data_IF_787340129314
#
_entry.id   IF_787340129314
#
_cell.length_a   1.000
_cell.length_b   1.000
_cell.length_c   1.000
_cell.angle_alpha   90.00
_cell.angle_beta   90.00
_cell.angle_gamma   90.00
#
_symmetry.space_group_name_H-M   'P 1'
#
loop_
_entity.id
_entity.type
_entity.pdbx_description
1 polymer ?
#
# COMPACT_ATOMS: atom_id res chain seq x y z
N UNK A 1 2.36 -31.58 -8.75
CA UNK A 1 3.09 -30.60 -8.14
C UNK A 1 3.00 -29.19 -8.26
N UNK A 2 3.14 -28.47 -7.92
CA UNK A 2 3.14 -27.03 -8.52
C UNK A 2 4.15 -26.59 -8.77
N UNK A 3 4.68 -25.79 -10.04
CA UNK A 3 6.13 -25.77 -10.31
C UNK A 3 6.65 -24.63 -8.81
N UNK A 4 6.26 -23.96 -8.51
CA UNK A 4 6.24 -22.69 -6.93
C UNK A 4 5.80 -23.63 -5.35
N UNK A 5 6.03 -24.63 -5.70
CA UNK A 5 5.55 -25.39 -3.91
C UNK A 5 6.85 -25.89 -3.71
N UNK A 6 6.86 -25.05 -2.59
CA UNK A 6 7.91 -25.11 -1.80
C UNK A 6 9.17 -24.70 -1.95
N UNK A 7 9.30 -23.28 -2.68
CA UNK A 7 9.88 -22.06 -3.06
C UNK A 7 9.71 -21.17 -1.81
N UNK A 8 10.87 -20.39 -2.19
CA UNK A 8 11.16 -19.01 -1.03
C UNK A 8 10.89 -17.60 -2.13
N UNK A 9 10.64 -16.94 -1.59
CA UNK A 9 10.10 -15.76 -2.54
C UNK A 9 10.51 -14.39 -1.66
N UNK A 10 11.18 -13.38 -1.95
CA UNK A 10 11.13 -12.37 -1.30
C UNK A 10 10.14 -11.17 -1.21
N UNK A 11 9.99 -10.64 -0.01
CA UNK A 11 8.57 -9.68 0.25
C UNK A 11 9.83 -8.34 0.22
N UNK A 12 9.48 -7.28 -0.63
CA UNK A 12 9.78 -6.07 -0.04
C UNK A 12 8.48 -5.48 0.87
N UNK A 13 8.42 -5.17 2.08
CA UNK A 13 7.51 -4.66 2.04
C UNK A 13 8.06 -3.68 3.56
N UNK A 14 7.38 -2.35 3.46
CA UNK A 14 7.53 -1.73 5.49
C UNK A 14 6.47 -1.85 5.92
N UNK A 15 6.49 -2.54 7.26
CA UNK A 15 4.93 -2.77 8.21
C UNK A 15 4.16 -3.57 7.51
N UNK A 16 3.32 -4.11 8.25
CA UNK A 16 1.89 -4.54 8.50
C UNK A 16 1.54 -4.98 7.05
N UNK A 17 2.14 -5.01 5.94
CA UNK A 17 1.32 -5.63 4.54
C UNK A 17 1.73 -7.14 4.21
N UNK A 18 2.29 -7.81 4.89
CA UNK A 18 3.01 -9.08 4.91
C UNK A 18 2.00 -10.05 5.15
N UNK A 19 1.21 -10.30 5.93
CA UNK A 19 0.39 -11.49 6.49
C UNK A 19 -1.26 -11.81 4.93
N UNK A 20 -1.53 -10.08 4.70
CA UNK A 20 -2.29 -10.23 3.62
C UNK A 20 -1.72 -10.78 2.42
N UNK A 21 -0.63 -10.82 2.06
CA UNK A 21 -0.16 -11.09 0.87
C UNK A 21 1.08 -12.80 0.63
N UNK A 22 1.20 -13.05 2.13
CA UNK A 22 1.57 -14.33 2.55
C UNK A 22 0.31 -15.27 2.52
N UNK A 23 -0.55 -15.14 2.91
CA UNK A 23 -1.79 -15.99 3.20
C UNK A 23 -2.20 -16.85 1.78
N UNK A 24 -2.62 -15.49 0.86
CA UNK A 24 -3.06 -16.35 -0.60
C UNK A 24 -1.61 -17.03 -0.70
N UNK A 25 -0.52 -16.90 -1.02
CA UNK A 25 0.75 -17.18 -1.47
C UNK A 25 1.23 -18.59 -1.13
N UNK A 26 0.74 -18.89 0.08
CA UNK A 26 0.89 -20.09 0.97
C UNK A 26 0.38 -21.31 0.54
N UNK A 27 -1.06 -20.93 -0.50
CA UNK A 27 -1.75 -21.95 -0.91
C UNK A 27 -1.28 -22.21 -2.58
N UNK A 28 -0.09 -21.81 -2.80
CA UNK A 28 0.88 -22.24 -3.52
C UNK A 28 2.32 -22.88 -3.43
N UNK A 29 2.11 -23.31 -1.65
CA UNK A 29 3.11 -23.89 -1.52
C UNK A 29 4.29 -22.80 -1.22
N UNK A 30 4.34 -21.23 -1.99
CA UNK A 30 5.32 -20.17 -1.83
C UNK A 30 5.59 -19.52 0.14
N UNK A 31 6.46 -19.53 0.21
CA UNK A 31 6.94 -18.80 1.57
C UNK A 31 7.65 -17.65 1.16
N UNK A 32 7.25 -16.91 2.28
CA UNK A 32 7.97 -15.23 1.96
C UNK A 32 8.84 -15.14 3.05
N UNK A 33 10.02 -14.62 2.30
CA UNK A 33 11.00 -14.37 2.62
C UNK A 33 11.18 -12.48 2.71
N UNK A 34 10.72 -12.34 4.11
CA UNK A 34 10.47 -10.26 4.28
C UNK A 34 12.11 -9.50 4.63
N UNK A 35 11.91 -9.14 3.52
CA UNK A 35 13.10 -7.91 3.97
C UNK A 35 12.60 -6.27 4.57
N UNK A 36 13.29 -6.12 5.27
CA UNK A 36 12.05 -4.91 6.17
C UNK A 36 13.46 -3.67 5.14
N UNK A 37 12.98 -2.84 4.14
CA UNK A 37 13.99 -1.91 3.44
C UNK A 37 12.92 -0.51 3.98
N UNK A 38 13.55 0.34 3.67
CA UNK A 38 13.26 1.71 4.04
C UNK A 38 12.43 2.43 2.64
N UNK A 39 11.05 2.27 2.32
CA UNK A 39 10.70 2.02 0.65
C UNK A 39 10.77 3.32 1.00
N UNK A 40 10.26 4.24 1.44
CA UNK A 40 10.43 6.00 1.66
C UNK A 40 11.48 6.73 0.89
N UNK A 41 12.63 5.84 0.37
CA UNK A 41 12.97 6.81 -0.67
C UNK A 41 12.82 5.93 -2.02
N UNK A 42 11.94 5.52 -2.40
CA UNK A 42 11.07 5.38 -3.87
C UNK A 42 9.99 5.98 -4.01
N UNK A 43 9.97 7.03 -3.08
CA UNK A 43 8.54 7.85 -3.05
C UNK A 43 7.23 7.61 -1.82
N UNK A 44 6.94 8.81 -1.05
CA UNK A 44 6.15 8.83 0.27
C UNK A 44 4.70 8.51 -0.07
N UNK A 45 4.13 7.89 0.25
CA UNK A 45 2.29 8.43 0.82
C UNK A 45 2.03 9.16 1.09
N UNK A 46 2.30 10.11 1.82
CA UNK A 46 2.43 11.70 1.63
C UNK A 46 3.30 12.44 1.35
N UNK A 47 3.51 12.29 0.20
CA UNK A 47 4.08 13.24 -0.43
C UNK A 47 4.69 13.89 -0.17
N UNK A 48 5.92 13.90 0.89
CA UNK A 48 7.25 14.11 1.19
C UNK A 48 8.20 14.00 0.19
N UNK A 49 8.01 12.68 -0.11
CA UNK A 49 9.32 12.31 -1.16
C UNK A 49 8.54 11.75 -2.74
N UNK A 50 8.78 12.78 -3.47
CA UNK A 50 7.97 12.56 -4.68
C UNK A 50 8.65 11.28 -5.73
N UNK A 51 7.55 10.61 -6.06
CA UNK A 51 7.29 9.20 -6.85
C UNK A 51 8.43 9.04 -7.81
N UNK A 52 9.44 8.63 -8.54
CA UNK A 52 10.13 8.83 -9.33
C UNK A 52 9.26 7.59 -10.37
N UNK A 53 8.69 8.00 -11.61
CA UNK A 53 8.00 6.95 -12.40
C UNK A 53 6.58 6.10 -12.66
N UNK A 54 6.34 5.19 -12.93
CA UNK A 54 5.03 4.62 -13.04
C UNK A 54 5.09 3.33 -12.04
N UNK A 55 3.76 3.51 -11.45
CA UNK A 55 3.67 2.45 -10.33
C UNK A 55 4.21 1.43 -10.24
N UNK A 56 3.45 1.03 -11.64
CA UNK A 56 4.18 -0.63 -12.23
C UNK A 56 5.89 -0.23 -12.18
N UNK A 57 6.64 0.68 -12.58
CA UNK A 57 8.20 0.86 -12.37
C UNK A 57 8.46 1.00 -11.03
N UNK A 58 8.22 1.52 -9.98
CA UNK A 58 8.27 1.52 -8.03
C UNK A 58 7.96 -0.04 -8.29
N UNK A 59 7.04 -0.52 -8.01
CA UNK A 59 6.36 -1.97 -7.60
C UNK A 59 7.69 -3.17 -8.35
N UNK A 60 8.23 -3.31 -9.49
CA UNK A 60 9.02 -3.95 -9.98
C UNK A 60 10.79 -3.75 -9.15
N UNK A 61 11.01 -2.40 -9.59
CA UNK A 61 12.14 -1.51 -8.27
C UNK A 61 12.43 -2.36 -6.60
N UNK A 62 10.55 -2.03 -6.50
CA UNK A 62 10.92 -2.97 -4.76
C UNK A 62 10.69 -4.75 -4.95
N UNK A 63 10.52 -4.84 -5.74
CA UNK A 63 10.38 -6.70 -6.08
C UNK A 63 12.01 -7.01 -6.13
N UNK A 64 12.62 -6.59 -7.11
CA UNK A 64 14.38 -6.90 -7.36
C UNK A 64 15.07 -6.12 -6.21
N UNK A 65 14.79 -5.15 -5.43
CA UNK A 65 15.97 -4.82 -4.44
C UNK A 65 15.21 -6.11 -3.35
N UNK A 66 13.87 -6.90 -3.10
CA UNK A 66 14.16 -7.78 -2.29
C UNK A 66 14.69 -8.89 -2.75
N UNK A 67 14.84 -8.85 -3.84
CA UNK A 67 15.48 -10.19 -4.42
C UNK A 67 16.70 -10.48 -4.10
N UNK A 68 17.00 -9.19 -4.36
CA UNK A 68 18.86 -9.05 -4.33
C UNK A 68 19.32 -9.02 -2.86
N UNK A 69 18.38 -8.19 -1.88
CA UNK A 69 18.99 -8.65 -0.44
C UNK A 69 18.19 -10.19 0.07
N UNK A 70 17.66 -10.26 -0.31
CA UNK A 70 17.36 -11.86 -0.01
C UNK A 70 18.36 -12.66 -0.97
N UNK A 71 18.99 -12.37 -1.67
CA UNK A 71 19.64 -13.56 -2.65
C UNK A 71 18.58 -14.68 -3.04
N UNK A 72 17.33 -14.56 -3.58
CA UNK A 72 16.29 -14.94 -3.98
C UNK A 72 15.67 -14.61 -5.51
N UNK A 73 15.81 -16.13 -6.64
CA UNK A 73 15.15 -15.62 -7.63
C UNK A 73 13.98 -15.49 -7.75
N UNK A 74 13.30 -15.38 -7.17
CA UNK A 74 11.56 -15.51 -6.99
C UNK A 74 11.33 -13.57 -5.69
N UNK A 75 10.60 -13.03 -6.75
CA UNK A 75 10.22 -11.59 -5.81
C UNK A 75 9.28 -11.17 -6.05
N UNK A 76 8.10 -10.30 -4.75
CA UNK A 76 6.86 -10.08 -4.69
C UNK A 76 7.17 -8.44 -4.34
N UNK A 77 6.37 -7.99 -4.81
CA UNK A 77 6.17 -6.68 -3.82
C UNK A 77 4.86 -5.69 -4.50
N UNK A 78 4.45 -4.83 -3.34
CA UNK A 78 2.85 -4.38 -3.63
C UNK A 78 3.42 -2.75 -3.97
N UNK A 79 2.32 -2.24 -4.74
CA UNK A 79 2.89 -0.63 -4.70
C UNK A 79 1.21 -0.21 -5.01
N UNK A 80 0.90 0.46 -4.16
CA UNK A 80 -0.96 1.56 -4.70
C UNK A 80 -0.68 3.06 -4.81
N UNK A 81 -1.53 3.21 -5.32
CA UNK A 81 -1.86 4.74 -5.72
C UNK A 81 -3.44 5.04 -5.81
N UNK A 82 -3.35 6.43 -5.36
CA UNK A 82 -3.90 6.72 -5.74
C UNK A 82 -4.46 7.98 -6.38
N UNK A 83 -5.62 8.20 -7.23
CA UNK A 83 -5.98 9.27 -8.20
C UNK A 83 -7.17 9.49 -8.89
N UNK A 84 -7.45 10.39 -9.92
CA UNK A 84 -9.15 10.00 -10.15
C UNK A 84 -9.00 8.90 -10.95
N UNK A 85 -10.39 8.51 -11.09
CA UNK A 85 -10.60 7.06 -11.50
C UNK A 85 -11.03 6.86 -13.16
N UNK A 86 -10.22 6.28 -13.53
CA UNK A 86 -10.39 6.05 -15.12
C UNK A 86 -11.79 5.50 -15.91
N UNK A 87 -12.43 5.24 -15.08
CA UNK A 87 -13.95 4.80 -15.94
C UNK A 87 -14.49 5.94 -15.22
N UNK A 88 -14.53 6.37 -14.44
CA UNK A 88 -15.33 7.52 -13.66
C UNK A 88 -14.58 8.97 -12.86
N UNK A 89 -14.32 9.89 -13.89
CA UNK A 89 -12.77 10.86 -13.99
C UNK A 89 -13.32 11.65 -12.59
N UNK A 90 -14.54 11.80 -12.33
CA UNK A 90 -14.80 12.59 -10.84
C UNK A 90 -14.17 11.98 -9.23
N UNK A 91 -14.14 11.10 -9.69
CA UNK A 91 -14.08 10.07 -8.23
C UNK A 91 -12.76 9.82 -7.98
N UNK A 92 -11.79 9.66 -6.76
CA UNK A 92 -10.86 9.07 -6.44
C UNK A 92 -10.75 7.52 -6.67
N UNK A 93 -9.81 6.88 -6.58
CA UNK A 93 -10.24 5.70 -6.13
C UNK A 93 -8.29 4.91 -6.10
N UNK A 94 -8.50 4.10 -5.07
CA UNK A 94 -7.34 3.57 -4.86
C UNK A 94 -7.18 2.17 -6.16
N UNK A 95 -5.71 2.26 -6.63
CA UNK A 95 -5.19 1.08 -7.25
C UNK A 95 -4.42 0.52 -6.56
N UNK A 96 -4.69 -0.67 -6.04
CA UNK A 96 -3.01 -1.83 -5.47
C UNK A 96 -2.71 -2.37 -6.69
N UNK A 97 -1.37 -2.78 -6.68
CA UNK A 97 -0.62 -3.26 -7.72
C UNK A 97 -0.37 -4.01 -6.57
N UNK A 98 -0.03 -5.56 -7.46
CA UNK A 98 1.40 -6.41 -6.97
C UNK A 98 1.76 -7.45 -8.19
N UNK A 99 3.35 -7.77 -8.31
CA UNK A 99 4.03 -7.93 -8.85
C UNK A 99 4.62 -9.05 -8.20
N UNK A 100 5.31 -10.13 -9.51
CA UNK A 100 5.76 -11.64 -9.08
C UNK A 100 6.68 -11.29 -10.11
N UNK A 101 7.67 -11.74 -9.81
CA UNK A 101 9.01 -11.56 -10.29
C UNK A 101 9.59 -13.66 -10.50
N UNK A 102 9.99 -14.02 -11.41
CA UNK A 102 10.84 -15.07 -11.74
C UNK A 102 12.10 -15.29 -12.66
N UNK A 103 12.70 -15.10 -11.71
CA UNK A 103 14.56 -15.43 -12.60
C UNK A 103 14.64 -16.36 -13.49
N UNK A 104 14.39 -17.34 -12.88
CA UNK A 104 14.42 -18.28 -13.30
C UNK A 104 13.87 -19.80 -14.57
N UNK A 105 12.60 -18.13 -14.86
CA UNK A 105 12.10 -18.62 -16.08
C UNK A 105 12.00 -17.33 -16.93
N UNK A 106 12.66 -16.03 -16.60
CA UNK A 106 12.68 -14.47 -17.02
C UNK A 106 11.31 -13.84 -17.15
N UNK A 107 10.63 -14.52 -16.56
CA UNK A 107 9.04 -13.80 -16.40
C UNK A 107 8.61 -12.56 -15.41
N UNK A 108 7.59 -12.15 -15.43
CA UNK A 108 6.90 -10.95 -14.56
C UNK A 108 5.31 -11.02 -14.87
N UNK A 109 4.55 -11.13 -13.75
CA UNK A 109 3.45 -11.09 -13.75
C UNK A 109 3.00 -10.20 -13.10
N UNK A 110 1.98 -9.43 -13.30
CA UNK A 110 1.63 -8.12 -12.58
C UNK A 110 0.12 -8.16 -12.48
N UNK A 111 -0.72 -8.03 -11.18
CA UNK A 111 -1.96 -7.74 -11.12
C UNK A 111 -2.22 -6.75 -10.52
N UNK A 112 -3.56 -6.44 -10.99
CA UNK A 112 -4.06 -4.78 -9.99
C UNK A 112 -5.31 -5.32 -9.06
N UNK A 113 -5.78 -4.67 -8.46
CA UNK A 113 -7.18 -4.53 -7.94
C UNK A 113 -7.37 -2.98 -7.70
N UNK A 114 -8.63 -2.66 -8.43
CA UNK A 114 -9.07 -0.64 -8.14
C UNK A 114 -10.69 -1.27 -7.48
N UNK A 115 -10.08 -0.41 -6.25
CA UNK A 115 -11.71 0.14 -5.48
C UNK A 115 -12.08 1.36 -5.07
N UNK A 116 -13.26 1.77 -5.22
CA UNK A 116 -13.80 3.16 -4.31
C UNK A 116 -13.90 3.57 -3.23
N UNK A 117 -13.44 2.15 -2.30
CA UNK A 117 -13.96 2.01 -0.97
C UNK A 117 -13.16 2.99 -0.09
N UNK A 118 -12.04 3.11 -0.06
CA UNK A 118 -11.07 3.68 0.42
C UNK A 118 -11.29 4.96 0.68
N UNK A 119 -11.55 5.21 2.05
CA UNK A 119 -12.05 6.63 2.62
C UNK A 119 -10.30 7.49 2.92
N UNK A 120 -10.97 8.84 2.43
CA UNK A 120 -9.99 9.82 2.05
C UNK A 120 -10.58 10.98 2.62
N UNK A 121 -11.08 10.92 3.86
CA UNK A 121 -11.65 12.70 4.25
C UNK A 121 -10.75 13.02 4.75
N UNK A 122 -11.14 15.07 4.91
CA UNK A 122 -9.90 15.89 5.33
C UNK A 122 -11.11 17.07 5.55
N UNK A 123 -10.48 17.07 7.38
CA UNK A 123 -11.24 18.38 8.13
C UNK A 123 -10.48 19.27 8.11
N UNK A 124 -10.47 20.82 8.50
CA UNK A 124 -10.09 21.83 9.02
C UNK A 124 -10.80 21.94 10.05
N UNK A 125 -9.37 21.98 11.24
CA UNK A 125 -9.97 22.49 12.71
C UNK A 125 -9.60 23.42 13.41
N UNK A 126 -10.36 24.60 13.82
CA UNK A 126 -9.68 25.69 14.46
C UNK A 126 -9.76 25.62 15.34
N UNK A 127 -10.69 24.91 16.29
CA UNK A 127 -11.06 25.06 17.60
C UNK A 127 -11.00 23.57 18.23
N UNK A 128 -10.66 23.13 19.14
CA UNK A 128 -10.14 21.68 20.08
C UNK A 128 -11.77 20.89 20.00
N UNK A 129 -12.93 21.92 20.49
CA UNK A 129 -13.92 21.56 20.68
C UNK A 129 -15.13 21.29 19.45
N UNK A 130 -14.67 21.05 18.34
CA UNK A 130 -15.13 20.88 17.24
C UNK A 130 -14.21 19.28 16.69
N UNK A 131 -13.80 18.97 17.49
CA UNK A 131 -12.49 17.27 17.29
C UNK A 131 -13.48 16.36 17.17
N UNK A 132 -14.11 15.98 18.54
CA UNK A 132 -14.94 14.58 18.05
C UNK A 132 -15.92 14.47 16.88
N UNK A 133 -16.51 15.88 16.42
CA UNK A 133 -18.07 15.94 15.87
C UNK A 133 -16.96 15.66 14.23
N UNK A 134 -15.56 16.01 14.38
CA UNK A 134 -15.49 16.58 13.01
C UNK A 134 -14.61 15.19 12.46
N UNK A 135 -14.66 13.98 13.26
CA UNK A 135 -14.04 12.84 13.06
C UNK A 135 -14.85 11.42 12.45
N UNK A 136 -16.63 11.92 12.84
CA UNK A 136 -18.10 11.20 12.08
C UNK A 136 -17.37 10.10 10.75
N UNK A 137 -17.03 10.83 9.87
CA UNK A 137 -16.71 10.03 8.81
C UNK A 137 -15.22 9.73 8.51
N UNK A 138 -14.50 9.67 9.74
CA UNK A 138 -13.20 9.21 9.42
C UNK A 138 -12.96 7.59 9.72
N UNK A 139 -14.13 6.99 10.06
CA UNK A 139 -13.83 5.47 10.51
C UNK A 139 -12.52 5.19 12.02
N UNK A 140 -12.32 6.51 12.83
CA UNK A 140 -11.19 7.27 13.45
C UNK A 140 -11.81 5.93 15.05
N UNK A 141 -11.28 5.50 15.81
CA UNK A 141 -9.74 5.27 15.66
C UNK A 141 -9.39 3.83 15.01
N UNK A 142 -9.97 3.24 14.07
CA UNK A 142 -9.94 2.24 13.08
C UNK A 142 -8.93 2.22 12.06
N UNK A 143 -9.42 3.28 11.25
CA UNK A 143 -8.73 4.16 10.41
C UNK A 143 -8.04 5.21 11.35
N UNK A 144 -6.46 4.76 11.01
CA UNK A 144 -5.40 6.10 11.73
C UNK A 144 -5.86 7.15 11.19
N UNK A 145 -5.26 8.42 11.48
CA UNK A 145 -5.27 10.22 11.14
C UNK A 145 -3.56 10.54 10.94
N UNK A 146 -3.33 11.14 9.89
CA UNK A 146 -2.88 12.31 9.94
C UNK A 146 -3.19 13.40 10.66
N UNK A 147 -2.40 14.13 11.80
CA UNK A 147 -2.72 15.98 11.93
C UNK A 147 -1.43 16.90 11.54
N UNK A 148 -2.16 18.28 10.44
CA UNK A 148 -0.75 18.69 9.89
C UNK A 148 -1.42 19.79 10.14
N UNK A 149 -0.51 21.06 10.34
CA UNK A 149 -0.65 22.43 10.29
C UNK A 149 -0.89 22.38 8.25
N UNK A 150 -2.04 23.97 8.26
CA UNK A 150 -2.32 24.13 6.57
C UNK A 150 -1.19 24.96 6.47
N UNK A 151 -0.63 25.96 7.25
CA UNK A 151 0.58 26.90 6.47
C UNK A 151 1.58 26.25 5.60
N UNK A 152 2.32 26.48 4.38
CA UNK A 152 2.63 25.99 3.35
C UNK A 152 4.36 26.25 4.16
N UNK A 153 5.04 25.41 4.71
CA UNK A 153 6.19 25.01 5.21
C UNK A 153 6.74 24.98 7.09
N UNK A 154 7.51 24.04 7.22
CA UNK A 154 7.94 23.84 8.98
C UNK A 154 6.51 23.46 9.67
N UNK A 155 5.29 23.28 9.22
CA UNK A 155 4.39 22.85 10.00
C UNK A 155 4.45 21.67 10.82
N UNK A 156 4.22 22.00 11.65
CA UNK A 156 4.09 20.61 12.48
C UNK A 156 2.96 19.37 11.83
N UNK A 157 3.93 18.02 11.42
CA UNK A 157 3.54 16.92 10.91
C UNK A 157 2.96 15.29 11.56
N UNK A 158 1.92 15.26 12.24
CA UNK A 158 1.81 13.70 12.74
C UNK A 158 1.04 12.86 12.43
N UNK A 159 1.63 11.67 12.48
CA UNK A 159 1.11 10.65 11.16
C UNK A 159 0.91 9.14 12.33
N UNK A 160 -0.25 8.33 11.70
CA UNK A 160 -0.87 7.27 12.28
C UNK A 160 -1.07 7.50 13.91
N UNK A 161 -1.76 8.71 14.27
CA UNK A 161 -2.62 9.15 15.40
C UNK A 161 -3.78 8.01 15.30
N UNK A 162 -4.19 6.82 16.25
CA UNK A 162 -5.03 5.77 16.08
C UNK A 162 -5.68 5.87 17.50
N UNK A 163 -5.30 6.97 18.46
CA UNK A 163 -6.22 7.70 19.85
C UNK A 163 -6.27 8.64 20.50
N UNK A 164 -7.36 9.33 20.62
CA UNK A 164 -8.14 10.90 20.95
C UNK A 164 -7.14 11.53 21.36
N UNK A 165 -6.37 10.91 22.60
CA UNK A 165 -5.81 11.93 23.63
C UNK A 165 -3.61 12.12 22.87
N UNK A 166 -3.49 11.27 21.77
CA UNK A 166 -3.20 11.76 20.61
C UNK A 166 -3.13 12.64 19.93
N UNK A 167 -4.56 12.97 19.26
CA UNK A 167 -4.71 13.27 18.21
C UNK A 167 -5.26 14.74 19.00
N UNK A 168 -5.86 14.71 20.12
CA UNK A 168 -5.85 16.28 21.02
C UNK A 168 -4.48 16.65 20.94
N UNK A 169 -3.46 16.29 21.69
CA UNK A 169 -2.13 16.91 21.44
C UNK A 169 -1.66 17.52 20.30
N UNK A 170 -1.43 16.32 19.22
CA UNK A 170 -1.47 16.63 18.42
C UNK A 170 -2.02 18.07 17.46
N UNK A 171 -3.45 18.38 17.62
CA UNK A 171 -3.61 19.31 17.26
C UNK A 171 -4.02 20.87 17.89
N UNK A 172 -3.66 20.33 19.37
CA UNK A 172 -3.28 21.21 20.15
C UNK A 172 -1.78 22.10 19.93
N UNK A 173 -0.87 21.14 19.80
CA UNK A 173 0.66 21.87 19.22
C UNK A 173 0.34 22.32 18.04
N UNK A 174 -0.33 22.22 17.25
CA UNK A 174 -0.44 23.43 15.72
C UNK A 174 -1.11 24.11 15.78
N UNK A 175 -2.45 24.36 17.10
CA UNK A 175 -3.27 25.73 17.04
C UNK A 175 -2.38 26.48 17.83
N UNK A 176 -1.22 25.85 18.59
CA UNK A 176 -0.61 26.40 19.79
C UNK A 176 0.54 27.64 18.83
N UNK A 177 1.05 27.07 17.65
CA UNK A 177 1.68 27.65 16.74
C UNK A 177 0.94 28.71 16.07
N UNK A 178 -0.32 29.27 15.83
CA UNK A 178 -1.26 30.06 15.46
C UNK A 178 -1.70 29.48 14.07
N UNK A 179 -1.39 27.83 13.69
CA UNK A 179 -1.82 27.46 12.39
C UNK A 179 -2.83 27.16 12.53
N UNK A 180 -3.83 26.60 11.46
CA UNK A 180 -4.91 26.03 11.65
C UNK A 180 -4.59 24.40 11.41
N UNK A 181 -5.20 23.33 12.09
CA UNK A 181 -4.72 21.86 12.05
C UNK A 181 -5.91 21.26 11.07
N UNK A 182 -5.06 20.86 10.26
CA UNK A 182 -5.48 20.01 8.74
C UNK A 182 -5.48 18.18 9.58
N UNK A 183 -6.50 17.84 9.62
CA UNK A 183 -7.02 16.07 9.54
C UNK A 183 -7.04 15.57 8.62
N UNK A 184 -6.68 14.36 8.14
CA UNK A 184 -6.67 14.03 6.87
C UNK A 184 -6.60 11.88 7.22
N UNK A 185 -7.44 11.12 6.86
CA UNK A 185 -7.26 10.13 7.01
C UNK A 185 -5.82 9.21 6.58
N UNK A 186 -5.47 8.62 6.94
CA UNK A 186 -3.83 7.81 7.02
C UNK A 186 -3.84 6.64 5.90
N UNK A 187 -3.67 7.29 4.77
CA UNK A 187 -3.31 6.69 4.05
C UNK A 187 -2.84 5.06 3.64
N UNK A 188 -1.53 5.47 4.75
CA UNK A 188 -0.61 4.34 4.28
C UNK A 188 -1.21 2.67 4.88
N UNK A 189 -1.07 2.18 3.49
CA UNK A 189 -2.19 0.67 4.08
C UNK A 189 -1.90 0.02 5.50
N UNK A 190 -0.29 -0.13 5.75
CA UNK A 190 -0.82 -0.58 7.81
C UNK A 190 -1.53 -0.04 8.42
N UNK A 191 -2.12 1.41 8.64
CA UNK A 191 -3.37 1.78 8.89
C UNK A 191 -4.66 2.42 8.27
N UNK A 192 -4.50 1.42 7.02
CA UNK A 192 -5.98 1.63 6.12
C UNK A 192 -6.75 0.07 5.76
N UNK A 193 -7.23 -0.26 6.54
CA UNK A 193 -7.78 -1.46 6.84
C UNK A 193 -8.70 -1.96 5.35
N UNK A 194 -9.32 -0.83 4.39
CA UNK A 194 -9.72 -0.86 3.27
C UNK A 194 -8.36 -0.70 2.46
N UNK A 195 -7.46 -0.64 2.50
CA UNK A 195 -6.94 -0.65 1.64
C UNK A 195 -5.77 -2.21 2.14
N UNK A 196 -5.38 -2.51 3.41
CA UNK A 196 -5.12 -3.72 3.50
C UNK A 196 -5.93 -5.18 2.81
N UNK A 197 -7.71 -4.54 3.04
CA UNK A 197 -8.36 -5.55 1.99
C UNK A 197 -8.16 -5.88 0.50
N UNK A 198 -7.78 -4.48 -0.22
CA UNK A 198 -7.25 -4.40 -1.50
C UNK A 198 -6.27 -4.96 -1.60
N UNK A 199 -4.92 -5.16 -0.98
CA UNK A 199 -4.31 -5.86 -1.20
C UNK A 199 -4.26 -7.40 -1.36
N UNK A 200 -4.96 -7.74 -0.01
CA UNK A 200 -5.56 -9.40 -0.03
C UNK A 200 -6.09 -9.74 -1.64
N UNK A 201 -6.89 -9.32 -1.64
CA UNK A 201 -7.71 -9.13 -2.95
C UNK A 201 -6.84 -9.14 -4.49
N UNK A 202 -5.88 -8.45 -4.40
CA UNK A 202 -5.13 -8.57 -5.48
C UNK A 202 -3.96 -9.51 -5.67
N UNK A 203 -3.30 -9.94 -4.38
CA UNK A 203 -2.79 -11.08 -3.79
C UNK A 203 -3.75 -12.42 -4.15
N UNK A 204 -4.92 -12.31 -3.72
CA UNK A 204 -5.89 -14.01 -4.36
C UNK A 204 -5.23 -13.79 -6.12
N UNK A 205 -5.70 -12.93 -6.62
CA UNK A 205 -5.69 -12.76 -8.03
C UNK A 205 -4.77 -13.07 -8.67
N UNK A 206 -3.68 -12.57 -7.82
CA UNK A 206 -2.18 -13.03 -8.51
C UNK A 206 -2.00 -14.51 -8.35
N UNK A 207 -2.71 -15.14 -6.85
CA UNK A 207 -2.07 -16.52 -6.75
C UNK A 207 -3.33 -17.26 -7.77
N UNK A 208 -4.01 -16.89 -7.96
CA UNK A 208 -5.06 -17.67 -9.24
C UNK A 208 -4.44 -17.59 -10.70
N UNK A 209 -3.93 -16.08 -10.93
CA UNK A 209 -3.04 -16.53 -12.24
C UNK A 209 -2.35 -17.41 -12.23
N UNK A 210 -1.12 -17.26 -10.93
CA UNK A 210 -0.12 -18.24 -10.82
C UNK A 210 -0.28 -19.80 -10.82
N UNK A 211 -1.41 -19.84 -10.33
CA UNK A 211 -2.35 -21.33 -10.85
C UNK A 211 -2.64 -21.69 -12.18
N UNK A 212 -2.73 -20.71 -13.16
CA UNK A 212 -3.02 -21.05 -14.81
C UNK A 212 -1.43 -21.24 -15.30
N UNK A 213 -1.55 -22.76 -15.36
CA UNK A 213 -0.40 -22.98 -16.22
C UNK A 213 -0.39 -22.46 -17.51
N UNK A 214 0.66 -22.63 -18.65
CA UNK A 214 0.57 -22.48 -19.86
C UNK A 214 0.52 -24.23 -20.60
N UNK A 215 -0.59 -24.28 -21.09
CA UNK A 215 -0.77 -25.39 -21.63
C UNK A 215 0.41 -26.89 -22.58
N UNK A 216 1.33 -25.59 -23.38
CA UNK A 216 2.24 -26.08 -23.76
C UNK A 216 3.65 -25.96 -23.09
N UNK A 217 4.09 -25.03 -22.45
CA UNK A 217 5.24 -25.42 -21.69
C UNK A 217 4.95 -25.64 -20.39
N UNK A 218 4.09 -25.49 -19.47
CA UNK A 218 3.84 -25.52 -18.21
C UNK A 218 4.26 -24.36 -17.20
N UNK A 219 4.87 -23.11 -17.79
CA UNK A 219 5.27 -22.31 -17.09
C UNK A 219 3.31 -21.46 -16.53
N UNK A 220 3.97 -20.93 -14.96
CA UNK A 220 3.09 -20.45 -14.10
C UNK A 220 2.52 -18.98 -14.81
N UNK A 221 1.33 -18.64 -14.56
CA UNK A 221 1.00 -17.13 -14.88
C UNK A 221 0.26 -16.78 -16.52
N UNK A 222 -0.48 -18.17 -16.66
CA UNK A 222 -1.06 -17.97 -17.88
C UNK A 222 -2.47 -16.89 -18.27
N UNK A 223 -2.36 -16.35 -19.48
CA UNK A 223 -3.56 -15.32 -20.01
C UNK A 223 -3.41 -14.09 -20.40
N UNK A 224 -3.89 -12.93 -19.49
CA UNK A 224 -3.72 -11.76 -20.48
C UNK A 224 -2.56 -11.17 -19.85
N UNK A 225 -1.75 -10.32 -20.87
CA UNK A 225 -0.34 -9.90 -20.47
C UNK A 225 -0.47 -8.08 -20.03
N UNK A 226 0.26 -8.55 -19.04
CA UNK A 226 0.71 -7.40 -18.33
C UNK A 226 1.33 -6.19 -18.47
N UNK A 227 0.59 -5.40 -20.18
CA UNK A 227 1.15 -4.66 -20.46
C UNK A 227 0.40 -3.36 -20.38
#
# INVERSE_FOLDING_TARGET
MHPYSGISAALTTKHGKQEHIAEPLRELGITLSTVEYDTDLLGTFTGEIEREGTPLEVVRRKARLGMELARLPFGVASEGSFGPDHLIPFVNSNVELLIWIDDLRGIEIVESYRTLEVQAHRVEIQRLDQLESSLSDFDFPHHAVIAKGKSRGNSALFKGIADLDSLRSAITTILKSGDIAVIENDLRAHLNPQRQRAINEVAKRLVARLKELCVNCGTPGWGRSSR
#
